data_IF_123591978287
#
_entry.id   IF_123591978287
#
_cell.length_a   1.000
_cell.length_b   1.000
_cell.length_c   1.000
_cell.angle_alpha   90.00
_cell.angle_beta   90.00
_cell.angle_gamma   90.00
#
_symmetry.space_group_name_H-M   'P 1'
#
loop_
_entity.id
_entity.type
_entity.pdbx_description
1 polymer ?
#
# COMPACT_ATOMS: atom_id res chain seq x y z
N UNK A 1 21.68 -24.51 -48.90
CA UNK A 1 22.52 -23.53 -48.83
C UNK A 1 21.60 -22.21 -48.34
N UNK A 2 21.14 -21.62 -47.64
CA UNK A 2 20.31 -20.68 -47.39
C UNK A 2 21.02 -19.46 -46.93
N UNK A 3 21.49 -18.62 -48.23
CA UNK A 3 22.36 -17.27 -47.98
C UNK A 3 21.23 -16.42 -47.06
N UNK A 4 21.09 -16.51 -45.70
CA UNK A 4 20.95 -15.54 -45.25
C UNK A 4 21.77 -14.03 -45.19
N UNK A 5 20.52 -13.13 -45.92
CA UNK A 5 20.23 -12.07 -46.29
C UNK A 5 20.71 -11.20 -44.74
N UNK A 6 21.54 -11.32 -44.41
CA UNK A 6 22.01 -10.29 -43.05
C UNK A 6 21.79 -8.94 -43.21
N UNK A 7 20.14 -8.62 -42.56
CA UNK A 7 19.29 -7.70 -42.90
C UNK A 7 20.50 -6.61 -41.93
N UNK A 8 20.83 -5.43 -42.64
CA UNK A 8 21.26 -4.65 -42.50
C UNK A 8 20.85 -3.47 -41.52
N UNK A 9 20.22 -3.77 -40.40
CA UNK A 9 19.80 -2.86 -39.61
C UNK A 9 20.80 -1.94 -39.30
N UNK A 10 19.67 -0.64 -39.64
CA UNK A 10 20.85 0.37 -38.62
C UNK A 10 20.27 1.51 -37.48
N UNK A 11 21.08 1.88 -36.77
CA UNK A 11 20.41 2.53 -36.01
C UNK A 11 19.72 3.54 -36.36
N UNK A 12 18.92 4.02 -35.60
CA UNK A 12 17.76 5.52 -35.81
C UNK A 12 18.24 6.83 -35.31
N UNK A 13 18.87 6.76 -34.96
CA UNK A 13 19.59 7.93 -34.55
C UNK A 13 21.14 8.34 -35.51
N UNK A 14 21.97 7.63 -35.05
CA UNK A 14 23.31 7.41 -35.82
C UNK A 14 23.78 7.04 -36.52
N UNK A 15 22.79 6.21 -37.84
CA UNK A 15 22.83 5.46 -38.89
C UNK A 15 23.65 4.60 -38.95
N UNK A 16 24.84 4.29 -37.93
CA UNK A 16 25.55 3.24 -37.45
C UNK A 16 24.59 1.53 -38.18
N UNK A 17 25.66 0.58 -38.38
CA UNK A 17 24.87 -0.71 -38.82
C UNK A 17 25.17 -1.16 -37.28
N UNK A 18 23.42 -1.96 -37.09
CA UNK A 18 23.05 -2.68 -35.44
C UNK A 18 24.11 -3.96 -35.59
N UNK A 19 24.73 -4.49 -34.49
CA UNK A 19 25.13 -5.80 -34.45
C UNK A 19 24.17 -6.74 -34.12
N UNK A 20 23.80 -7.66 -34.73
CA UNK A 20 22.41 -8.42 -34.89
C UNK A 20 21.69 -9.22 -34.52
N UNK A 21 22.86 -9.34 -33.07
CA UNK A 21 22.20 -10.16 -31.71
C UNK A 21 21.24 -9.20 -31.05
N UNK A 22 21.58 -7.29 -31.90
CA UNK A 22 20.70 -6.15 -31.04
C UNK A 22 19.60 -6.32 -32.21
N UNK A 23 19.64 -6.40 -33.21
CA UNK A 23 18.55 -6.78 -33.65
C UNK A 23 17.48 -7.56 -34.03
N UNK A 24 18.13 -8.98 -33.88
CA UNK A 24 17.17 -10.03 -33.28
C UNK A 24 16.34 -9.98 -31.99
N UNK A 25 17.35 -8.89 -31.18
CA UNK A 25 16.14 -8.82 -29.71
C UNK A 25 15.27 -7.77 -29.57
N UNK A 26 15.20 -7.50 -31.21
CA UNK A 26 13.94 -6.05 -31.33
C UNK A 26 14.62 -4.53 -30.75
N UNK A 27 16.02 -4.54 -31.06
CA UNK A 27 15.96 -3.56 -30.38
C UNK A 27 16.25 -2.27 -31.87
N UNK A 28 16.43 -1.48 -31.70
CA UNK A 28 16.17 -0.19 -33.42
C UNK A 28 17.45 0.75 -32.91
N UNK A 29 18.24 0.39 -32.05
CA UNK A 29 19.18 1.34 -31.88
C UNK A 29 20.58 0.72 -31.16
N UNK A 30 21.79 1.56 -30.85
CA UNK A 30 23.04 0.80 -31.21
C UNK A 30 23.11 1.13 -29.45
N UNK A 31 24.56 0.60 -29.33
CA UNK A 31 24.64 0.97 -27.17
C UNK A 31 25.61 2.01 -27.55
N UNK A 32 26.11 2.76 -28.42
CA UNK A 32 26.60 4.83 -28.07
C UNK A 32 26.01 4.99 -26.89
N UNK A 33 26.68 5.45 -26.04
CA UNK A 33 25.86 6.14 -24.64
C UNK A 33 25.30 7.33 -25.61
N UNK A 34 25.44 8.22 -26.57
CA UNK A 34 24.58 8.93 -26.85
C UNK A 34 23.05 8.60 -27.70
N UNK A 35 23.08 7.26 -28.26
CA UNK A 35 21.91 6.85 -28.93
C UNK A 35 21.12 6.08 -27.14
N UNK A 36 21.81 5.68 -26.60
CA UNK A 36 21.28 4.93 -24.84
C UNK A 36 20.53 6.10 -24.49
N UNK A 37 21.41 7.33 -24.12
CA UNK A 37 20.36 8.15 -23.38
C UNK A 37 19.27 8.79 -24.05
N UNK A 38 18.71 8.55 -24.88
CA UNK A 38 17.76 9.07 -25.80
C UNK A 38 16.58 7.64 -25.91
N UNK A 39 17.09 6.63 -25.46
CA UNK A 39 15.88 5.56 -26.26
C UNK A 39 16.27 4.06 -25.05
N UNK A 40 17.12 4.43 -24.34
CA UNK A 40 17.36 3.53 -22.87
C UNK A 40 15.86 3.93 -21.89
N UNK A 41 15.02 3.38 -21.92
CA UNK A 41 13.87 3.68 -21.14
C UNK A 41 14.39 2.61 -19.96
N UNK A 42 14.50 2.88 -18.69
CA UNK A 42 14.88 1.68 -17.47
C UNK A 42 13.42 1.09 -17.10
N UNK A 43 13.55 0.33 -16.77
CA UNK A 43 12.24 -0.94 -16.24
C UNK A 43 11.82 -0.16 -15.02
N UNK A 44 10.84 -0.01 -15.02
CA UNK A 44 10.19 0.75 -14.14
C UNK A 44 9.61 -0.56 -13.33
N UNK A 45 9.74 -0.22 -11.34
CA UNK A 45 9.61 -1.60 -10.78
C UNK A 45 8.52 -0.51 -9.52
N UNK A 46 7.32 -1.65 -9.78
CA UNK A 46 6.06 -1.15 -8.99
C UNK A 46 6.28 -1.73 -7.85
N UNK A 47 6.23 -1.44 -6.61
CA UNK A 47 5.61 -2.44 -5.34
C UNK A 47 4.32 -2.40 -5.07
N UNK A 48 3.73 -3.82 -4.70
CA UNK A 48 2.33 -3.91 -4.32
C UNK A 48 1.95 -4.17 -2.93
N UNK A 49 1.92 -3.89 -2.31
CA UNK A 49 1.49 -3.95 -0.45
C UNK A 49 0.42 -4.92 -0.82
N UNK A 50 0.97 -6.37 -0.58
CA UNK A 50 -0.23 -7.40 -1.01
C UNK A 50 -0.26 -7.87 0.85
N UNK A 51 0.23 -7.01 2.17
CA UNK A 51 0.01 -6.86 3.48
C UNK A 51 0.86 -6.01 4.37
N UNK A 52 0.69 -5.96 5.48
CA UNK A 52 1.89 -4.95 6.25
C UNK A 52 3.21 -5.29 6.41
N UNK A 53 3.11 -6.29 5.65
CA UNK A 53 4.76 -7.01 6.22
C UNK A 53 5.75 -7.60 5.09
N UNK A 54 4.61 -7.73 3.90
CA UNK A 54 4.94 -8.45 2.22
C UNK A 54 4.63 -7.52 1.39
N UNK A 55 6.31 -6.82 0.88
CA UNK A 55 5.73 -5.77 -0.13
C UNK A 55 6.69 -6.94 -1.49
N UNK A 56 5.02 -7.17 -2.34
CA UNK A 56 5.71 -7.59 -3.66
C UNK A 56 5.50 -6.86 -4.44
N UNK A 57 7.25 -6.54 -5.56
CA UNK A 57 7.85 -6.09 -6.69
C UNK A 57 7.13 -6.72 -7.94
N UNK A 58 6.45 -5.49 -8.80
CA UNK A 58 6.67 -5.61 -9.77
C UNK A 58 7.76 -4.69 -10.90
N UNK A 59 8.39 -5.71 -11.54
CA UNK A 59 9.28 -5.04 -12.87
C UNK A 59 8.68 -4.98 -14.31
N UNK A 60 8.55 -3.47 -14.83
CA UNK A 60 7.94 -4.05 -16.11
C UNK A 60 7.78 -2.62 -17.16
N UNK A 61 7.91 -2.60 -18.14
CA UNK A 61 7.39 -1.07 -18.71
C UNK A 61 6.35 -0.48 -17.73
N UNK A 62 7.11 0.99 -17.72
CA UNK A 62 6.17 2.06 -16.77
C UNK A 62 4.54 1.89 -17.43
N UNK A 63 4.65 2.27 -19.02
CA UNK A 63 2.84 2.06 -19.51
C UNK A 63 2.64 0.80 -19.09
N UNK A 64 3.08 -0.26 -19.12
CA UNK A 64 2.17 -1.42 -18.72
C UNK A 64 1.90 -1.40 -17.25
N UNK A 65 2.99 -0.91 -16.35
CA UNK A 65 2.65 -1.23 -14.92
C UNK A 65 1.15 0.19 -15.08
N UNK A 66 1.28 1.25 -15.74
CA UNK A 66 0.25 2.54 -15.48
C UNK A 66 -0.95 1.55 -16.06
N UNK A 67 -1.34 0.90 -16.91
CA UNK A 67 -2.42 0.22 -17.12
C UNK A 67 -2.68 -0.45 -16.76
N UNK A 68 -1.76 -1.53 -15.63
CA UNK A 68 -2.56 -2.73 -14.53
C UNK A 68 -2.90 -2.17 -13.68
N UNK A 69 -2.39 -0.43 -13.26
CA UNK A 69 -2.66 0.27 -11.85
C UNK A 69 -3.91 1.08 -12.23
N UNK A 70 -4.76 1.45 -13.70
CA UNK A 70 -5.72 2.26 -13.95
C UNK A 70 -6.87 0.94 -14.47
N UNK A 71 -6.30 -0.33 -14.59
CA UNK A 71 -6.95 -1.65 -14.26
C UNK A 71 -7.69 -1.88 -13.00
N UNK A 72 -6.90 -1.52 -11.98
CA UNK A 72 -7.45 -1.45 -10.74
C UNK A 72 -6.36 -2.93 -9.75
N UNK A 73 -5.87 -3.40 -10.76
CA UNK A 73 -4.92 -4.52 -10.25
C UNK A 73 -4.07 -4.25 -9.02
N UNK A 74 -3.84 -2.65 -8.45
CA UNK A 74 -3.36 -2.53 -7.18
C UNK A 74 -4.15 -1.67 -6.37
N UNK A 75 -4.38 -2.09 -5.16
CA UNK A 75 -4.97 -1.34 -4.41
C UNK A 75 -4.50 0.34 -4.27
N UNK A 76 -5.54 1.25 -4.14
CA UNK A 76 -5.04 2.53 -3.84
C UNK A 76 -3.93 3.10 -3.47
N UNK A 77 -3.39 2.52 -2.15
CA UNK A 77 -2.70 2.68 -1.57
C UNK A 77 -1.11 2.11 -2.17
N UNK A 78 -1.03 1.40 -2.86
CA UNK A 78 0.17 0.39 -3.21
C UNK A 78 0.56 1.25 -5.19
N UNK A 79 -0.74 2.06 -5.90
CA UNK A 79 -0.36 2.21 -6.94
C UNK A 79 0.61 3.84 -6.87
N UNK A 80 1.96 3.64 -6.37
CA UNK A 80 2.91 4.96 -6.46
C UNK A 80 3.60 4.34 -7.27
N UNK A 81 3.27 4.10 -8.26
CA UNK A 81 4.18 4.21 -9.77
C UNK A 81 5.06 4.67 -9.86
N UNK A 82 6.30 3.40 -10.27
CA UNK A 82 7.66 3.12 -10.31
C UNK A 82 8.51 4.19 -10.57
N UNK A 83 8.00 5.86 -10.48
CA UNK A 83 8.97 6.83 -10.51
C UNK A 83 9.35 7.46 -9.26
N UNK A 84 8.10 7.34 -8.32
CA UNK A 84 8.68 7.83 -6.86
C UNK A 84 8.86 7.07 -5.92
N UNK A 85 9.52 5.69 -5.77
CA UNK A 85 10.24 4.91 -4.66
C UNK A 85 11.62 5.48 -4.30
N UNK A 86 11.66 6.74 -3.95
CA UNK A 86 12.43 7.47 -3.13
C UNK A 86 12.14 7.49 -2.02
N UNK A 87 13.54 7.03 -1.11
CA UNK A 87 13.18 7.11 0.75
C UNK A 87 11.61 7.71 0.76
N UNK A 88 10.91 6.97 1.66
CA UNK A 88 9.63 7.67 1.79
C UNK A 88 9.95 9.19 2.79
N UNK A 89 10.22 10.18 2.51
CA UNK A 89 10.04 11.41 2.88
C UNK A 89 9.15 11.86 3.75
N UNK A 90 9.60 11.67 5.24
CA UNK A 90 8.01 11.77 6.59
C UNK A 90 7.78 13.51 5.49
N UNK A 91 6.00 13.13 5.60
CA UNK A 91 4.84 14.27 5.11
C UNK A 91 6.09 15.66 5.82
N UNK A 92 5.96 16.62 5.36
CA UNK A 92 6.23 18.09 6.13
C UNK A 92 4.94 17.96 7.49
N UNK A 93 5.20 17.93 8.56
CA UNK A 93 4.61 17.72 9.85
C UNK A 93 3.15 18.58 9.61
N UNK A 94 2.16 18.79 8.99
CA UNK A 94 1.43 19.70 8.65
C UNK A 94 1.53 20.95 9.53
N UNK A 95 2.11 21.97 8.88
CA UNK A 95 2.44 23.56 9.67
C UNK A 95 0.84 23.95 10.78
N UNK A 96 1.06 23.76 11.90
CA UNK A 96 0.32 24.24 13.05
C UNK A 96 -0.45 25.11 12.95
N UNK A 97 -1.39 25.01 12.44
CA UNK A 97 -2.35 26.77 12.31
C UNK A 97 -2.46 27.47 13.25
N UNK A 98 -2.43 28.68 13.20
CA UNK A 98 -1.59 29.53 14.27
C UNK A 98 -3.67 29.88 14.39
N UNK A 99 -3.45 30.16 16.04
CA UNK A 99 -5.10 30.42 16.31
C UNK A 99 -5.41 31.48 15.91
N UNK A 100 -6.27 31.74 14.99
CA UNK A 100 -7.14 33.35 14.49
C UNK A 100 -8.68 33.37 14.94
N UNK A 101 -9.06 33.69 15.75
CA UNK A 101 -10.28 34.05 15.72
C UNK A 101 -11.52 33.41 16.69
N UNK A 102 -12.13 33.56 17.54
CA UNK A 102 -12.78 32.89 18.54
C UNK A 102 -14.03 32.71 17.85
N UNK A 103 -14.55 31.46 17.72
CA UNK A 103 -15.59 30.58 17.58
C UNK A 103 -16.08 30.50 18.44
N UNK A 104 -17.00 31.17 19.01
CA UNK A 104 -17.60 30.65 20.81
C UNK A 104 -17.79 29.37 20.96
N UNK A 105 -17.46 28.51 21.51
CA UNK A 105 -17.39 27.12 21.96
C UNK A 105 -19.21 26.65 22.17
N UNK A 106 -19.75 26.00 21.28
CA UNK A 106 -21.00 25.60 21.29
C UNK A 106 -20.82 24.19 22.67
N UNK A 107 -21.18 24.21 23.63
CA UNK A 107 -21.07 23.41 24.75
C UNK A 107 -21.32 22.00 23.52
N UNK A 108 -20.15 21.56 23.28
CA UNK A 108 -20.31 19.80 22.85
C UNK A 108 -20.33 18.88 24.26
N UNK A 109 -21.54 18.68 23.98
CA UNK A 109 -22.22 17.46 24.67
C UNK A 109 -21.19 16.27 25.05
N UNK A 110 -20.89 16.74 26.41
CA UNK A 110 -19.76 15.48 27.11
C UNK A 110 -20.27 14.42 26.35
N UNK A 111 -19.32 13.38 26.23
CA UNK A 111 -18.90 12.34 25.44
C UNK A 111 -19.33 11.31 26.87
N UNK A 112 -20.96 10.98 27.01
CA UNK A 112 -20.83 9.97 27.89
C UNK A 112 -19.95 8.77 28.22
N UNK A 113 -19.43 8.94 29.60
CA UNK A 113 -18.07 8.20 29.66
C UNK A 113 -18.79 7.00 30.16
N UNK A 114 -18.51 6.16 29.00
CA UNK A 114 -18.83 4.53 28.84
C UNK A 114 -17.44 4.17 30.18
N UNK A 115 -18.09 3.11 30.81
CA UNK A 115 -17.41 2.44 32.38
C UNK A 115 -16.54 1.68 31.82
N UNK A 116 -16.23 1.58 30.41
CA UNK A 116 -14.88 0.39 30.07
C UNK A 116 -14.55 1.30 28.93
N UNK A 117 -13.08 0.76 28.20
CA UNK A 117 -12.07 1.14 27.34
C UNK A 117 -12.54 0.78 26.29
N UNK A 118 -12.28 1.05 25.00
CA UNK A 118 -12.16 0.83 23.54
C UNK A 118 -11.69 -0.64 23.67
N UNK A 119 -10.57 -1.17 23.94
CA UNK A 119 -9.80 -2.21 24.11
C UNK A 119 -10.54 -3.21 24.82
N UNK A 120 -11.44 -3.08 25.71
CA UNK A 120 -12.28 -4.38 26.38
C UNK A 120 -13.51 -4.47 25.52
N UNK A 121 -14.19 -3.22 25.24
CA UNK A 121 -15.33 -3.64 24.15
C UNK A 121 -14.77 -4.36 22.93
N UNK A 122 -13.45 -4.02 22.13
CA UNK A 122 -13.02 -4.90 20.81
C UNK A 122 -12.78 -6.45 21.39
N UNK A 123 -12.10 -6.69 22.51
CA UNK A 123 -12.30 -8.16 22.68
C UNK A 123 -13.42 -8.81 23.26
N UNK A 124 -14.33 -7.89 24.05
CA UNK A 124 -15.57 -8.82 24.21
C UNK A 124 -16.33 -9.18 23.50
N UNK A 125 -16.55 -8.22 22.06
CA UNK A 125 -17.42 -8.18 21.09
C UNK A 125 -17.08 -9.28 19.96
N UNK A 126 -15.24 -9.62 20.10
CA UNK A 126 -14.81 -10.22 19.27
C UNK A 126 -15.09 -11.56 19.89
N UNK A 127 -14.79 -11.75 21.28
CA UNK A 127 -15.27 -13.25 21.74
C UNK A 127 -17.00 -13.44 21.46
N UNK A 128 -17.45 -12.13 21.83
CA UNK A 128 -19.33 -12.79 21.58
C UNK A 128 -19.27 -13.50 20.31
N UNK A 129 -18.98 -12.52 18.90
CA UNK A 129 -19.29 -12.83 17.83
C UNK A 129 -18.42 -14.24 17.30
N UNK A 130 -17.55 -14.81 18.09
CA UNK A 130 -17.21 -16.36 18.01
C UNK A 130 -18.41 -17.30 18.53
N UNK A 131 -19.19 -17.01 19.16
CA UNK A 131 -20.50 -17.43 19.61
C UNK A 131 -20.30 -17.86 21.50
N UNK A 132 -19.40 -16.84 21.94
CA UNK A 132 -18.89 -17.56 23.18
C UNK A 132 -19.91 -17.07 24.03
N UNK A 133 -20.35 -17.60 25.15
CA UNK A 133 -21.17 -17.15 26.27
C UNK A 133 -20.24 -16.13 27.36
N UNK A 134 -21.04 -15.33 27.99
CA UNK A 134 -20.65 -14.18 28.56
C UNK A 134 -19.64 -14.86 29.83
N UNK A 135 -19.57 -15.94 30.81
CA UNK A 135 -18.42 -16.92 31.07
C UNK A 135 -17.64 -17.06 30.70
N UNK A 136 -17.56 -17.79 29.47
CA UNK A 136 -16.26 -18.29 28.39
C UNK A 136 -15.88 -16.92 28.26
N UNK A 137 -16.22 -16.17 27.52
CA UNK A 137 -15.72 -14.73 27.34
C UNK A 137 -14.55 -14.36 28.57
N UNK A 138 -15.23 -13.99 29.79
CA UNK A 138 -14.29 -14.03 30.52
C UNK A 138 -13.17 -14.98 30.97
N UNK A 139 -13.34 -16.42 30.61
CA UNK A 139 -12.20 -17.45 31.12
C UNK A 139 -11.15 -17.37 29.72
N UNK A 140 -11.54 -16.92 28.48
CA UNK A 140 -10.88 -16.63 27.69
C UNK A 140 -10.22 -15.15 27.81
N UNK A 141 -10.24 -14.50 27.95
CA UNK A 141 -10.00 -12.99 28.17
C UNK A 141 -9.41 -13.04 29.16
N UNK A 142 -9.59 -13.64 30.52
CA UNK A 142 -8.31 -14.27 31.58
C UNK A 142 -6.89 -14.77 31.06
N UNK A 143 -7.01 -16.00 29.99
CA UNK A 143 -5.93 -16.18 29.57
C UNK A 143 -5.24 -15.49 28.96
N UNK A 144 -5.74 -14.82 27.07
CA UNK A 144 -5.21 -14.40 26.59
C UNK A 144 -4.88 -12.76 27.16
N UNK A 145 -5.91 -12.16 27.76
CA UNK A 145 -5.45 -10.58 28.06
C UNK A 145 -5.46 -10.09 29.51
N UNK A 146 -5.08 -10.84 30.47
CA UNK A 146 -5.14 -10.84 31.80
C UNK A 146 -5.27 -9.50 32.39
N UNK A 147 -4.47 -8.58 32.03
CA UNK A 147 -4.03 -7.15 32.34
C UNK A 147 -5.53 -6.26 31.96
N UNK A 148 -6.58 -6.63 31.00
CA UNK A 148 -7.64 -5.95 31.05
C UNK A 148 -9.43 -6.16 32.20
N UNK A 149 -8.48 -7.11 32.76
CA UNK A 149 -9.21 -7.18 34.06
C UNK A 149 -10.67 -7.41 33.63
N UNK A 150 -11.45 -8.39 32.68
CA UNK A 150 -12.67 -8.03 31.72
C UNK A 150 -13.56 -9.41 33.09
N UNK A 151 -14.33 -8.66 33.47
CA UNK A 151 -15.00 -9.35 34.36
C UNK A 151 -16.74 -9.82 33.97
N UNK A 152 -17.42 -10.52 33.97
CA UNK A 152 -18.81 -10.63 33.67
C UNK A 152 -19.92 -9.60 33.77
N UNK A 153 -20.09 -8.72 34.79
CA UNK A 153 -20.98 -7.62 34.81
C UNK A 153 -20.20 -6.74 33.66
N UNK A 154 -18.88 -6.71 33.54
CA UNK A 154 -18.32 -5.89 32.17
C UNK A 154 -19.09 -6.09 31.03
N UNK A 155 -18.44 -7.60 30.83
CA UNK A 155 -19.44 -7.91 28.87
C UNK A 155 -20.48 -7.95 29.47
N UNK A 156 -21.62 -7.79 30.14
CA UNK A 156 -22.84 -8.22 29.97
C UNK A 156 -23.34 -6.27 29.96
N UNK A 157 -22.81 -5.38 30.36
CA UNK A 157 -22.78 -3.93 30.43
C UNK A 157 -22.24 -4.10 29.14
N UNK A 158 -21.44 -4.06 28.23
CA UNK A 158 -20.98 -3.82 26.62
C UNK A 158 -21.80 -4.31 25.82
N UNK A 159 -22.26 -5.86 25.60
CA UNK A 159 -23.23 -6.17 24.89
C UNK A 159 -24.32 -5.65 25.28
N UNK A 160 -25.14 -5.30 26.30
CA UNK A 160 -26.37 -4.40 26.36
C UNK A 160 -26.12 -2.95 25.94
N UNK A 161 -24.94 -2.39 25.41
CA UNK A 161 -24.63 -1.32 24.96
C UNK A 161 -24.82 -1.11 23.55
N UNK A 162 -25.45 -0.27 22.82
CA UNK A 162 -25.51 -0.05 21.31
C UNK A 162 -23.82 -0.30 20.21
N UNK A 163 -24.00 -0.88 19.54
CA UNK A 163 -22.65 -1.11 18.49
C UNK A 163 -22.55 0.84 18.11
N UNK A 164 -21.35 0.83 18.06
CA UNK A 164 -21.32 2.45 17.08
C UNK A 164 -20.95 2.15 15.82
#
# INVERSE_FOLDING_TARGET
MIEKLAEIVTCIECGDTLPEERAALGYRYCTKKPCQVLHHRGVAITAIGVNKSADHFIVADADEVRRRGEAGEFGKKDARLGLDHGPRVPAPAALVKRPGEGRVPVPRRAPVRRPWTSQQEKIVRLYHDMGLSPGEIVARAQQNTPLLRITEGLVIKILSAPRR
#
